data_IF_680042176831
#
_entry.id   IF_680042176831
#
_cell.length_a   1.000
_cell.length_b   1.000
_cell.length_c   1.000
_cell.angle_alpha   90.00
_cell.angle_beta   90.00
_cell.angle_gamma   90.00
#
_symmetry.space_group_name_H-M   'P 1'
#
loop_
_entity.id
_entity.type
_entity.pdbx_description
1 polymer ?
#
# COMPACT_ATOMS: atom_id res chain seq x y z
N UNK A 1 -20.32 14.23 6.57
CA UNK A 1 -21.57 13.97 5.97
C UNK A 1 -22.65 13.89 7.22
N UNK A 2 -22.23 12.45 7.57
CA UNK A 2 -23.22 11.85 8.71
C UNK A 2 -23.85 13.08 9.57
N UNK A 3 -23.11 14.08 10.15
CA UNK A 3 -24.00 14.93 10.70
C UNK A 3 -24.82 15.63 10.26
N UNK A 4 -24.78 16.04 8.81
CA UNK A 4 -25.78 16.81 8.00
C UNK A 4 -26.72 15.63 7.16
N UNK A 5 -26.78 14.40 7.29
CA UNK A 5 -27.48 13.65 6.08
C UNK A 5 -28.15 12.84 6.29
N UNK A 6 -27.48 12.03 8.04
CA UNK A 6 -28.06 10.58 8.55
C UNK A 6 -26.72 9.89 8.02
N UNK A 7 -27.47 8.56 8.82
CA UNK A 7 -26.57 7.47 8.77
C UNK A 7 -26.03 6.70 6.92
N UNK A 8 -27.00 6.80 5.84
CA UNK A 8 -26.68 6.48 4.63
C UNK A 8 -27.02 7.87 3.99
N UNK A 9 -25.43 8.27 3.31
CA UNK A 9 -25.54 9.16 2.26
C UNK A 9 -25.20 8.89 0.85
N UNK A 10 -26.28 9.38 -0.11
CA UNK A 10 -26.14 9.28 -1.87
C UNK A 10 -25.20 10.58 -2.42
N UNK A 11 -24.37 10.57 -2.64
CA UNK A 11 -23.37 11.28 -3.61
C UNK A 11 -23.20 11.03 -4.38
N UNK A 12 -23.64 11.88 -5.44
CA UNK A 12 -24.26 12.08 -6.94
C UNK A 12 -22.90 13.28 -7.83
N UNK A 13 -21.97 12.94 -7.94
CA UNK A 13 -21.11 13.59 -8.51
C UNK A 13 -21.15 13.71 -10.39
N UNK A 14 -21.61 14.72 -11.23
CA UNK A 14 -21.27 14.29 -12.37
C UNK A 14 -19.77 13.83 -12.87
N UNK A 15 -20.18 12.85 -14.22
CA UNK A 15 -19.01 12.23 -14.66
C UNK A 15 -18.25 11.10 -13.73
N UNK A 16 -18.71 11.08 -12.25
CA UNK A 16 -18.08 10.03 -11.22
C UNK A 16 -19.71 8.82 -11.36
N UNK A 17 -19.27 7.49 -10.54
CA UNK A 17 -19.99 6.85 -10.18
C UNK A 17 -20.64 7.08 -8.94
N UNK A 18 -21.67 7.17 -8.55
CA UNK A 18 -22.81 7.24 -7.60
C UNK A 18 -22.07 6.80 -6.11
N UNK A 19 -21.44 7.22 -5.27
CA UNK A 19 -21.55 6.89 -4.30
C UNK A 19 -22.37 7.01 -2.97
N UNK A 20 -22.56 5.73 -2.27
CA UNK A 20 -23.36 5.68 -1.58
C UNK A 20 -22.47 4.82 0.06
N UNK A 21 -22.46 6.34 1.09
CA UNK A 21 -21.87 5.94 2.55
C UNK A 21 -22.12 5.94 3.27
N UNK A 22 -22.13 4.78 3.71
CA UNK A 22 -22.62 3.78 5.08
C UNK A 22 -21.84 4.42 6.11
N UNK A 23 -22.59 4.66 7.35
CA UNK A 23 -22.19 5.03 9.05
C UNK A 23 -22.21 4.29 9.92
N UNK A 24 -22.99 2.81 9.87
CA UNK A 24 -23.67 2.01 10.93
C UNK A 24 -23.49 0.68 10.17
N UNK A 25 -22.71 -0.26 11.50
CA UNK A 25 -22.61 -1.74 11.70
C UNK A 25 -23.02 -2.11 10.93
N UNK A 26 -24.78 -2.08 11.24
CA UNK A 26 -25.79 -2.95 10.86
C UNK A 26 -26.05 -2.42 9.03
N UNK A 27 -25.44 -1.63 8.36
CA UNK A 27 -25.04 -1.38 7.30
C UNK A 27 -24.47 -1.98 6.51
N UNK A 28 -22.99 -1.87 7.21
CA UNK A 28 -22.06 -2.62 6.47
C UNK A 28 -21.96 -4.25 6.80
N UNK A 29 -22.83 -4.90 7.80
CA UNK A 29 -23.33 -6.31 7.88
C UNK A 29 -24.06 -7.04 6.48
N UNK A 30 -25.03 -5.92 6.42
CA UNK A 30 -25.87 -6.39 4.97
C UNK A 30 -25.18 -6.24 4.15
N UNK A 31 -24.08 -5.13 3.65
CA UNK A 31 -23.63 -4.93 2.50
C UNK A 31 -22.50 -6.49 2.54
N UNK A 32 -21.49 -6.83 3.55
CA UNK A 32 -21.12 -8.35 3.54
C UNK A 32 -21.42 -9.57 3.49
N UNK A 33 -22.76 -9.20 3.76
CA UNK A 33 -23.59 -10.78 3.56
C UNK A 33 -24.21 -11.19 2.02
N UNK A 34 -24.42 -9.86 1.16
CA UNK A 34 -24.57 -9.57 -0.14
C UNK A 34 -23.78 -9.61 -1.05
N UNK A 35 -22.36 -8.94 -0.77
CA UNK A 35 -21.12 -8.65 -1.82
C UNK A 35 -20.46 -10.30 -2.61
N UNK A 36 -21.03 -11.51 -2.20
CA UNK A 36 -20.70 -12.75 -2.36
C UNK A 36 -19.35 -12.65 -2.46
N UNK A 37 -19.33 -14.02 -3.28
CA UNK A 37 -17.70 -14.90 -3.46
C UNK A 37 -16.98 -13.59 -4.01
N UNK A 38 -17.16 -12.71 -5.16
CA UNK A 38 -16.30 -11.95 -5.95
C UNK A 38 -16.73 -10.84 -6.14
N UNK A 39 -16.16 -9.78 -4.83
CA UNK A 39 -16.26 -8.06 -4.21
C UNK A 39 -15.54 -7.51 -5.40
N UNK A 40 -16.70 -6.56 -5.97
CA UNK A 40 -15.93 -5.56 -6.77
C UNK A 40 -15.63 -4.44 -6.15
N UNK A 41 -14.68 -3.67 -5.79
CA UNK A 41 -13.82 -2.79 -5.77
C UNK A 41 -12.83 -1.74 -6.94
N UNK A 42 -13.67 -0.62 -6.56
CA UNK A 42 -12.53 0.44 -7.69
C UNK A 42 -10.76 0.53 -7.65
N UNK A 43 -10.54 -0.31 -8.30
CA UNK A 43 -9.12 -0.41 -8.54
C UNK A 43 -8.24 0.58 -8.58
N UNK A 44 -6.99 0.54 -8.21
CA UNK A 44 -6.03 1.52 -8.45
C UNK A 44 -5.56 1.91 -9.78
N UNK A 45 -5.72 2.91 -10.24
CA UNK A 45 -5.97 2.90 -12.34
C UNK A 45 -4.52 2.96 -12.81
N UNK A 46 -3.92 3.70 -11.79
CA UNK A 46 -2.28 4.02 -11.87
C UNK A 46 -1.30 2.44 -11.52
N UNK A 47 -1.43 1.88 -10.99
CA UNK A 47 -0.85 0.26 -11.23
C UNK A 47 -1.04 -0.60 -12.06
N UNK A 48 -2.65 -0.51 -12.38
CA UNK A 48 -3.48 -0.89 -13.49
C UNK A 48 -2.61 -0.63 -14.74
N UNK A 49 -2.37 0.84 -15.16
CA UNK A 49 -1.69 1.26 -16.32
C UNK A 49 -0.84 1.02 -16.14
N UNK A 50 0.31 0.90 -14.94
CA UNK A 50 1.87 0.28 -14.64
C UNK A 50 1.79 -0.79 -15.39
N UNK A 51 1.42 -1.96 -14.53
CA UNK A 51 1.52 -3.60 -15.02
C UNK A 51 1.35 -3.65 -16.36
N UNK A 52 -0.24 -3.26 -16.90
CA UNK A 52 -0.18 -3.33 -18.75
C UNK A 52 0.94 -3.01 -19.78
N UNK A 53 1.54 -2.24 -18.99
CA UNK A 53 2.15 -1.94 -20.25
C UNK A 53 4.12 -2.36 -19.88
N UNK A 54 4.00 -3.67 -19.15
CA UNK A 54 5.24 -4.41 -18.41
C UNK A 54 4.68 -5.94 -18.67
N UNK A 55 4.63 -6.31 -19.73
CA UNK A 55 3.82 -7.39 -19.98
C UNK A 55 4.94 -8.54 -19.57
N UNK A 56 6.46 -8.24 -19.79
CA UNK A 56 7.33 -9.23 -19.17
C UNK A 56 7.84 -9.08 -17.83
N UNK A 57 7.21 -8.30 -17.05
CA UNK A 57 7.51 -8.75 -15.88
C UNK A 57 5.93 -9.12 -15.32
N UNK A 58 4.94 -8.88 -15.21
CA UNK A 58 3.57 -8.68 -14.88
C UNK A 58 3.04 -10.21 -15.85
N UNK A 59 2.48 -10.79 -15.02
CA UNK A 59 1.39 -11.58 -15.82
C UNK A 59 -0.23 -11.06 -15.46
N UNK A 60 -0.40 -10.25 -14.69
CA UNK A 60 -1.24 -9.43 -14.95
C UNK A 60 -1.73 -8.46 -14.16
N UNK A 61 -2.36 -7.77 -14.11
CA UNK A 61 -2.97 -6.58 -13.40
C UNK A 61 -2.43 -6.36 -11.64
N UNK A 62 -2.61 -7.70 -11.16
CA UNK A 62 -2.13 -7.67 -9.62
C UNK A 62 -3.73 -7.78 -8.83
N UNK A 63 -4.02 -8.80 -7.77
CA UNK A 63 -4.93 -8.74 -6.93
C UNK A 63 -5.53 -7.31 -6.63
N UNK A 64 -4.88 -6.34 -6.64
CA UNK A 64 -5.51 -4.66 -6.18
C UNK A 64 -6.44 -4.62 -7.46
N UNK A 65 -5.99 -4.99 -8.84
CA UNK A 65 -6.84 -4.10 -9.52
C UNK A 65 -7.90 -5.07 -10.56
N UNK A 66 -7.72 -6.69 -10.46
CA UNK A 66 -8.52 -8.03 -10.78
C UNK A 66 -9.46 -7.86 -10.21
N UNK A 67 -10.60 -8.45 -10.71
CA UNK A 67 -12.24 -8.16 -10.14
C UNK A 67 -12.75 -9.77 -10.88
N UNK A 68 -13.86 -10.19 -10.60
CA UNK A 68 -14.23 -11.43 -10.42
C UNK A 68 -13.73 -12.47 -10.41
N UNK A 69 -13.76 -13.91 -11.08
CA UNK A 69 -13.45 -14.80 -11.39
C UNK A 69 -11.82 -14.74 -11.51
N UNK A 70 -11.02 -14.07 -12.24
CA UNK A 70 -9.68 -13.89 -12.27
C UNK A 70 -9.54 -13.46 -10.36
N UNK A 71 -9.80 -12.53 -10.44
CA UNK A 71 -9.43 -12.24 -8.65
C UNK A 71 -9.92 -13.48 -7.83
N UNK A 72 -10.60 -13.46 -8.30
CA UNK A 72 -11.05 -15.32 -6.88
C UNK A 72 -9.59 -16.14 -7.25
N UNK A 73 -9.87 -16.59 -8.40
CA UNK A 73 -8.58 -17.43 -8.56
C UNK A 73 -7.29 -17.25 -8.22
N UNK A 74 -7.20 -15.78 -8.08
CA UNK A 74 -5.77 -15.30 -7.48
C UNK A 74 -5.54 -15.44 -6.20
N UNK A 75 -6.41 -15.02 -5.51
CA UNK A 75 -7.30 -14.34 -3.73
C UNK A 75 -7.31 -15.92 -3.50
N UNK A 76 -7.85 -16.98 -3.71
CA UNK A 76 -7.77 -18.53 -3.23
C UNK A 76 -6.70 -19.06 -3.12
N UNK A 77 -5.73 -18.81 -4.24
CA UNK A 77 -4.44 -19.51 -3.73
C UNK A 77 -3.52 -18.73 -2.84
N UNK A 78 -3.22 -17.44 -3.00
CA UNK A 78 -2.31 -16.20 -2.57
C UNK A 78 -2.99 -16.24 -0.69
N UNK A 79 -4.06 -16.25 -0.26
CA UNK A 79 -4.76 -16.09 0.80
C UNK A 79 -4.05 -17.12 1.82
N UNK A 80 -3.91 -18.34 2.03
CA UNK A 80 -3.59 -19.57 2.47
C UNK A 80 -2.18 -18.93 2.97
N UNK A 81 -1.57 -18.47 2.13
CA UNK A 81 0.35 -18.18 2.83
C UNK A 81 0.46 -17.10 3.31
N UNK A 82 -0.77 -15.93 2.96
CA UNK A 82 -0.53 -14.48 3.90
C UNK A 82 -1.36 -14.17 4.74
N UNK A 83 -2.54 -15.34 5.35
CA UNK A 83 -3.75 -14.64 6.01
C UNK A 83 -3.80 -16.06 7.33
N UNK A 84 -3.26 -17.39 6.57
CA UNK A 84 -3.33 -18.17 7.79
C UNK A 84 -2.07 -17.94 8.97
N UNK A 85 -2.85 -18.06 10.14
CA UNK A 85 -1.87 -17.85 11.13
C UNK A 85 -0.98 -18.73 11.59
N UNK A 86 -0.77 -19.93 10.96
CA UNK A 86 0.51 -20.71 10.92
C UNK A 86 1.48 -20.38 10.22
N UNK A 87 1.40 -19.37 8.84
CA UNK A 87 1.94 -18.85 8.11
C UNK A 87 2.50 -17.22 8.79
N UNK A 88 1.54 -16.79 9.22
CA UNK A 88 1.98 -15.42 9.71
C UNK A 88 2.66 -15.77 10.72
N UNK A 89 2.88 -16.78 11.89
CA UNK A 89 3.73 -16.81 12.91
C UNK A 89 5.07 -17.44 12.47
N UNK A 90 5.68 -18.07 11.45
CA UNK A 90 6.76 -18.36 11.00
C UNK A 90 7.58 -16.63 10.76
N UNK A 91 6.79 -15.90 10.74
CA UNK A 91 7.65 -14.13 10.28
C UNK A 91 7.76 -13.56 11.79
N UNK A 92 7.44 -14.23 12.43
CA UNK A 92 6.90 -13.23 14.17
C UNK A 92 8.76 -13.36 14.47
N UNK A 93 9.29 -14.43 14.64
CA UNK A 93 10.51 -13.84 15.21
C UNK A 93 11.57 -12.98 14.15
N UNK A 94 11.56 -12.91 12.95
CA UNK A 94 12.26 -12.07 11.87
C UNK A 94 11.62 -10.24 12.28
N UNK A 95 10.18 -10.32 12.31
CA UNK A 95 9.18 -9.17 12.71
C UNK A 95 9.73 -8.38 14.28
N UNK A 96 10.03 -9.09 14.88
CA UNK A 96 10.26 -9.24 16.32
C UNK A 96 11.88 -8.37 16.29
N UNK A 97 12.92 -8.69 15.73
CA UNK A 97 14.13 -8.56 15.81
C UNK A 97 14.05 -6.98 15.00
N UNK A 98 13.18 -6.73 13.65
CA UNK A 98 13.15 -5.62 12.94
C UNK A 98 12.72 -4.61 14.17
N UNK A 99 11.27 -5.43 14.98
CA UNK A 99 10.73 -4.38 16.08
C UNK A 99 11.79 -3.55 16.96
N UNK A 100 12.73 -4.25 17.35
CA UNK A 100 13.42 -4.32 18.33
C UNK A 100 14.86 -3.14 17.62
N UNK A 101 15.15 -3.11 16.56
CA UNK A 101 16.24 -2.40 15.81
C UNK A 101 15.30 -1.07 15.78
N UNK A 102 13.62 -1.12 15.64
CA UNK A 102 13.28 0.32 15.65
C UNK A 102 13.38 0.48 16.77
N UNK A 103 13.18 0.06 17.86
CA UNK A 103 13.19 0.31 19.28
C UNK A 103 14.33 0.81 19.44
N UNK A 104 15.63 0.49 19.33
CA UNK A 104 16.87 1.14 19.29
C UNK A 104 17.27 2.14 18.77
N UNK A 105 17.11 2.54 17.50
CA UNK A 105 16.72 3.52 17.01
C UNK A 105 15.37 4.98 17.23
N UNK A 106 14.87 4.57 18.11
CA UNK A 106 14.08 5.72 18.92
C UNK A 106 14.41 6.23 20.15
N UNK A 107 15.45 4.77 20.53
CA UNK A 107 15.85 5.68 22.25
C UNK A 107 17.03 6.40 21.58
N UNK A 108 17.88 6.17 20.59
CA UNK A 108 18.84 6.66 20.07
C UNK A 108 18.47 7.85 19.56
N UNK A 109 17.70 8.32 18.87
CA UNK A 109 16.81 9.31 18.40
C UNK A 109 16.02 10.38 19.32
N UNK A 110 15.72 10.40 20.66
CA UNK A 110 15.18 10.77 21.55
C UNK A 110 15.76 12.23 21.73
N UNK A 111 15.49 13.15 22.04
CA UNK A 111 15.61 14.32 22.88
C UNK A 111 15.80 14.48 24.56
N UNK A 112 16.15 15.52 25.18
CA UNK A 112 16.77 15.90 26.30
C UNK A 112 14.94 15.39 27.38
N UNK A 113 14.01 15.57 26.84
CA UNK A 113 12.41 15.03 26.94
C UNK A 113 12.21 14.17 26.73
N UNK A 114 12.93 13.19 26.25
CA UNK A 114 12.20 11.47 25.58
C UNK A 114 11.49 11.48 24.62
N UNK A 115 11.43 12.48 23.90
CA UNK A 115 10.72 13.10 22.57
C UNK A 115 11.80 12.47 20.84
N UNK A 116 10.56 12.23 20.45
CA UNK A 116 10.93 11.63 18.71
C UNK A 116 10.78 12.59 17.84
N UNK A 117 11.15 13.77 17.06
CA UNK A 117 10.92 14.77 17.07
C UNK A 117 9.93 13.92 15.36
N UNK A 118 10.26 13.35 14.74
CA UNK A 118 9.87 12.46 13.48
C UNK A 118 9.78 11.05 13.69
N UNK A 119 8.52 10.99 14.42
CA UNK A 119 8.72 9.32 14.83
C UNK A 119 7.53 8.57 13.36
N UNK A 120 7.16 9.53 12.86
CA UNK A 120 6.73 8.96 11.49
C UNK A 120 7.81 7.88 10.44
N UNK A 121 8.51 9.14 10.34
CA UNK A 121 9.57 8.20 9.51
C UNK A 121 10.45 7.14 9.79
N UNK A 122 10.48 6.86 11.37
CA UNK A 122 11.19 5.39 12.01
C UNK A 122 9.98 4.70 11.29
N UNK A 123 8.76 4.97 11.87
CA UNK A 123 7.65 3.86 11.51
C UNK A 123 7.59 3.49 10.56
N UNK A 124 7.74 4.41 9.03
CA UNK A 124 7.86 4.09 7.96
C UNK A 124 8.89 3.47 7.80
N UNK A 125 9.97 3.61 7.90
CA UNK A 125 11.36 2.48 7.85
C UNK A 125 11.09 0.92 8.25
N UNK A 126 10.68 1.17 9.88
CA UNK A 126 10.04 -0.42 10.12
C UNK A 126 9.16 -1.00 9.63
N UNK A 127 8.05 -0.06 8.77
CA UNK A 127 7.18 -1.14 8.31
C UNK A 127 7.69 -1.68 6.85
N UNK A 128 8.55 -0.51 6.13
CA UNK A 128 8.94 -0.82 5.21
C UNK A 128 9.88 -2.29 5.13
N UNK A 129 10.77 -2.24 5.77
CA UNK A 129 11.89 -3.13 6.52
C UNK A 129 10.91 -4.62 7.13
N UNK A 130 9.38 -4.29 7.37
CA UNK A 130 8.94 -5.74 7.85
C UNK A 130 8.22 -6.28 7.04
N UNK A 131 7.86 -5.15 6.07
CA UNK A 131 7.02 -6.32 4.36
C UNK A 131 8.26 -6.61 3.60
N UNK A 132 9.31 -6.28 3.24
CA UNK A 132 10.51 -7.11 2.98
C UNK A 132 11.08 -8.15 3.51
N UNK A 133 10.90 -8.28 4.65
CA UNK A 133 11.07 -9.48 5.34
C UNK A 133 10.16 -10.39 5.06
N UNK A 134 8.66 -9.91 4.72
CA UNK A 134 7.93 -11.02 4.71
C UNK A 134 7.47 -11.26 3.39
N UNK A 135 7.84 -10.78 2.18
CA UNK A 135 7.31 -10.72 1.19
C UNK A 135 8.90 -11.56 0.51
N UNK A 136 9.94 -10.50 0.74
CA UNK A 136 11.64 -10.85 0.14
C UNK A 136 11.98 -11.99 1.43
N UNK A 137 12.18 -11.95 2.47
CA UNK A 137 12.82 -12.74 3.07
C UNK A 137 13.89 -12.08 3.25
N UNK A 138 14.27 -10.89 3.19
CA UNK A 138 15.35 -10.09 3.00
C UNK A 138 15.18 -8.68 3.68
N UNK A 139 16.73 -8.56 4.43
CA UNK A 139 16.63 -7.19 5.55
C UNK A 139 17.27 -6.28 4.37
N UNK A 140 16.67 -5.18 4.42
CA UNK A 140 17.01 -4.27 3.18
C UNK A 140 17.90 -2.94 3.94
N UNK A 141 17.67 -2.93 5.46
CA UNK A 141 18.64 -2.73 6.53
C UNK A 141 17.67 -0.69 6.25
N UNK A 142 16.67 -0.20 5.80
CA UNK A 142 16.23 0.50 6.42
C UNK A 142 16.24 1.03 7.88
N UNK A 143 16.39 0.12 9.06
CA UNK A 143 16.98 1.05 9.85
C UNK A 143 18.34 0.74 10.15
N UNK A 144 19.37 1.52 9.77
CA UNK A 144 20.67 1.34 10.21
C UNK A 144 20.91 3.31 10.21
N UNK A 145 21.66 3.42 11.44
CA UNK A 145 21.88 4.81 12.00
C UNK A 145 23.48 4.74 12.12
N UNK A 146 23.60 6.05 11.41
CA UNK A 146 23.04 6.96 10.06
C UNK A 146 22.84 5.81 8.76
N UNK A 147 21.96 5.79 8.53
CA UNK A 147 20.99 5.25 7.10
C UNK A 147 21.93 5.57 5.85
N UNK A 148 22.67 4.78 5.43
CA UNK A 148 24.01 5.45 4.33
C UNK A 148 22.84 6.40 3.17
N UNK A 149 23.74 7.03 2.73
CA UNK A 149 22.16 7.60 1.04
C UNK A 149 22.32 6.61 -0.17
N UNK A 150 23.56 5.61 -0.11
CA UNK A 150 23.83 4.92 -1.29
C UNK A 150 23.39 3.21 -0.98
N UNK A 151 22.72 3.30 0.02
CA UNK A 151 22.14 1.92 0.40
C UNK A 151 21.14 1.41 -0.19
N UNK A 152 20.40 0.15 -0.53
CA UNK A 152 19.41 0.10 -0.86
C UNK A 152 18.02 0.37 -0.02
N UNK A 153 18.65 0.55 1.27
CA UNK A 153 17.00 1.27 1.85
C UNK A 153 16.85 2.30 2.26
N UNK A 154 17.95 3.76 1.62
CA UNK A 154 17.54 4.39 1.40
C UNK A 154 16.66 4.98 -0.09
N UNK A 155 17.28 3.67 -1.09
CA UNK A 155 16.91 4.21 -2.17
C UNK A 155 15.67 3.62 -2.55
N UNK A 156 15.28 2.12 -1.77
CA UNK A 156 13.74 2.07 -2.07
C UNK A 156 12.56 3.17 -1.00
N UNK A 157 13.50 3.50 0.12
CA UNK A 157 12.58 4.37 1.08
C UNK A 157 12.38 5.54 0.29
N UNK A 158 13.07 6.06 -0.39
CA UNK A 158 12.28 7.00 -1.38
C UNK A 158 11.94 6.89 -2.48
N UNK A 159 11.81 6.07 -3.46
CA UNK A 159 11.55 5.05 -4.22
C UNK A 159 10.01 4.96 -3.83
N UNK A 160 9.47 4.29 -2.47
CA UNK A 160 7.95 4.08 -2.04
C UNK A 160 7.73 5.59 -1.71
N UNK A 161 8.43 6.79 -1.30
CA UNK A 161 7.69 7.92 -0.69
C UNK A 161 7.47 8.69 -2.58
N UNK A 162 8.13 8.20 -3.48
CA UNK A 162 7.77 8.74 -4.69
C UNK A 162 6.47 8.27 -5.75
N UNK A 163 6.50 6.75 -5.37
CA UNK A 163 5.19 6.28 -5.57
C UNK A 163 3.82 6.82 -5.01
N UNK A 164 3.91 7.02 -3.36
CA UNK A 164 2.84 7.30 -3.22
C UNK A 164 2.68 8.95 -3.06
N UNK A 165 3.78 9.70 -3.01
CA UNK A 165 3.23 11.20 -3.91
C UNK A 165 3.14 11.16 -4.56
N UNK A 166 3.11 10.55 -5.76
CA UNK A 166 2.32 10.52 -7.02
C UNK A 166 0.56 9.60 -7.58
N UNK A 167 0.65 8.88 -6.50
CA UNK A 167 -0.68 8.68 -5.74
C UNK A 167 -1.39 9.14 -5.76
N UNK A 168 -1.30 10.29 -5.20
CA UNK A 168 -2.08 10.97 -4.67
C UNK A 168 -2.18 12.03 -5.43
N UNK A 169 -1.45 12.68 -6.04
CA UNK A 169 -1.32 13.64 -7.14
C UNK A 169 -2.31 12.64 -8.46
N UNK A 170 -2.26 11.36 -8.40
CA UNK A 170 -3.75 10.55 -9.40
C UNK A 170 -4.67 10.35 -8.87
N UNK A 171 -5.11 10.81 -7.84
CA UNK A 171 -5.97 10.75 -7.09
C UNK A 171 -7.03 11.85 -6.56
N UNK A 172 -6.33 12.98 -6.58
CA UNK A 172 -6.42 14.29 -6.56
C UNK A 172 -6.84 14.88 -8.05
N UNK A 173 -6.31 15.19 -8.64
CA UNK A 173 -6.31 15.96 -9.86
C UNK A 173 -6.86 15.03 -10.90
N UNK A 174 -6.81 15.73 -12.15
CA UNK A 174 -7.47 15.07 -13.42
C UNK A 174 -6.77 14.36 -13.95
N UNK A 175 -7.05 13.01 -14.29
CA UNK A 175 -5.74 12.04 -14.39
C UNK A 175 -5.18 12.10 -16.10
N UNK A 176 -4.63 13.08 -16.04
CA UNK A 176 -3.85 13.31 -17.23
C UNK A 176 -2.38 12.52 -17.55
N UNK A 177 -2.50 11.67 -16.60
CA UNK A 177 -1.40 10.89 -16.67
C UNK A 177 -2.06 9.30 -17.65
N UNK A 178 -3.47 9.11 -17.83
CA UNK A 178 -4.24 8.47 -18.52
C UNK A 178 -3.97 8.73 -20.20
N UNK A 179 -3.56 10.16 -20.76
CA UNK A 179 -3.73 9.94 -22.03
C UNK A 179 -2.53 10.41 -22.38
N UNK A 180 -1.46 11.00 -21.47
CA UNK A 180 -0.26 11.41 -21.77
C UNK A 180 0.83 11.22 -20.66
N UNK A 181 1.97 10.56 -20.74
CA UNK A 181 3.00 10.61 -20.29
C UNK A 181 3.98 11.71 -19.52
N UNK A 182 3.07 12.53 -18.14
CA UNK A 182 3.21 13.43 -17.63
C UNK A 182 4.07 13.38 -16.59
N UNK A 183 5.35 14.30 -16.17
CA UNK A 183 6.08 14.39 -15.61
C UNK A 183 5.78 13.19 -14.28
N UNK A 184 4.73 13.41 -13.74
CA UNK A 184 4.47 12.32 -12.42
C UNK A 184 4.60 11.30 -12.66
N UNK A 185 3.78 10.82 -14.01
CA UNK A 185 4.05 9.66 -14.20
C UNK A 185 5.35 8.88 -14.69
N UNK A 186 6.37 9.72 -15.16
CA UNK A 186 7.50 9.24 -15.54
C UNK A 186 8.30 9.12 -14.65
N UNK A 187 7.86 9.80 -13.36
CA UNK A 187 8.50 9.87 -11.71
C UNK A 187 8.04 8.34 -10.88
N UNK A 188 6.89 8.35 -11.66
CA UNK A 188 5.92 7.15 -10.77
C UNK A 188 6.51 5.51 -11.61
N UNK A 189 6.77 5.99 -12.96
CA UNK A 189 7.06 4.49 -14.04
C UNK A 189 9.34 4.14 -13.28
N UNK A 190 9.62 5.42 -13.01
CA UNK A 190 11.07 5.25 -12.32
C UNK A 190 11.10 4.41 -11.11
N UNK A 191 10.65 4.70 -10.25
CA UNK A 191 10.19 4.34 -8.56
C UNK A 191 9.88 2.88 -8.72
N UNK A 192 8.42 2.68 -9.72
CA UNK A 192 8.01 1.29 -10.07
C UNK A 192 8.97 0.25 -10.18
N UNK A 193 9.77 0.57 -11.25
CA UNK A 193 10.74 -0.05 -11.80
C UNK A 193 11.74 -0.43 -11.27
N UNK A 194 12.01 0.41 -10.07
CA UNK A 194 12.94 -0.30 -8.71
C UNK A 194 12.61 -1.39 -7.90
N UNK A 195 11.43 -1.85 -8.16
CA UNK A 195 10.39 -3.23 -7.33
C UNK A 195 10.15 -4.22 -8.18
N UNK A 196 10.47 -3.86 -9.32
CA UNK A 196 10.13 -4.89 -10.34
C UNK A 196 11.40 -5.31 -11.26
N UNK A 197 12.75 -4.95 -11.07
CA UNK A 197 13.93 -5.40 -11.69
C UNK A 197 14.74 -6.04 -10.74
#
# INVERSE_FOLDING_TARGET
MYRKYGPVVAERLPGRYSLVHLFSADDFRTLYQEEGKMPFRMGATAFKKYRESRPQYYANIGILNLQGQEWYKVRSKTQPYTLRPRTIMSYVPGMDLIAEDALQLIDKTRDDKKEVDDCYTILYRWALESVMLASADTRIGCLADPLPEASDGAAFLQDMNDVFGCLQIFGYRFPYFRYFRTPTWRKFEKSMDAFTL
#
